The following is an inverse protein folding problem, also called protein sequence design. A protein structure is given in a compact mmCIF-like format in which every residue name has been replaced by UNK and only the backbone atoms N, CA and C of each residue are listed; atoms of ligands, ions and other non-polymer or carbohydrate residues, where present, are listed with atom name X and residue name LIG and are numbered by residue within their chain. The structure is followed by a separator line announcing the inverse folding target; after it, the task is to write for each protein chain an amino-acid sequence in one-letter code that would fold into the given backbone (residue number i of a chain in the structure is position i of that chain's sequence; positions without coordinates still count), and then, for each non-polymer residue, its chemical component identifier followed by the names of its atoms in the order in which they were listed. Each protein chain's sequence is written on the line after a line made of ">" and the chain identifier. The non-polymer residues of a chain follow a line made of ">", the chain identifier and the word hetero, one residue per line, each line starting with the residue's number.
data_IF_845257087330
#
_entry.id   IF_845257087330
#
_cell.length_a   1.000
_cell.length_b   1.000
_cell.length_c   1.000
_cell.angle_alpha   90.00
_cell.angle_beta   90.00
_cell.angle_gamma   90.00
#
_symmetry.space_group_name_H-M   'P 1'
#
loop_
_entity.id
_entity.type
_entity.pdbx_description
1 polymer ?
#
# COMPACT_ATOMS: atom_id res chain seq x y z
N UNK A 1 39.66 82.44 -21.83
CA UNK A 1 40.86 80.88 -21.33
C UNK A 1 40.27 80.46 -20.60
N UNK A 2 40.56 79.07 -20.35
CA UNK A 2 40.16 77.88 -19.69
C UNK A 2 39.55 77.75 -18.57
N UNK A 3 39.11 76.27 -18.34
CA UNK A 3 38.48 75.36 -17.22
C UNK A 3 37.03 75.94 -17.08
N UNK A 4 36.42 74.73 -16.48
CA UNK A 4 35.99 73.22 -16.62
C UNK A 4 35.15 72.75 -16.59
N UNK A 5 34.32 71.89 -17.25
CA UNK A 5 33.16 71.05 -16.65
C UNK A 5 33.37 69.65 -16.17
N UNK A 6 32.83 69.78 -14.99
CA UNK A 6 32.69 68.22 -14.35
C UNK A 6 31.50 67.84 -14.60
N UNK A 7 31.57 66.95 -15.46
CA UNK A 7 30.11 65.83 -15.74
C UNK A 7 30.56 64.10 -14.75
N UNK A 8 29.27 65.02 -14.03
CA UNK A 8 28.94 63.04 -13.04
C UNK A 8 28.53 61.89 -14.11
N UNK A 9 29.28 61.32 -14.35
CA UNK A 9 29.18 59.76 -14.60
C UNK A 9 28.14 59.20 -13.51
N UNK A 10 26.52 58.76 -14.26
CA UNK A 10 26.12 57.68 -13.72
C UNK A 10 25.87 56.15 -14.77
N UNK A 11 26.95 55.28 -13.78
CA UNK A 11 26.97 54.07 -14.61
C UNK A 11 25.33 53.29 -13.67
N UNK A 12 24.55 52.52 -15.42
CA UNK A 12 23.72 52.19 -15.60
C UNK A 12 24.28 50.95 -15.90
N UNK A 13 24.02 49.79 -14.67
CA UNK A 13 24.42 48.11 -14.69
C UNK A 13 23.25 47.46 -15.68
N UNK A 14 23.03 47.22 -17.08
CA UNK A 14 22.42 46.59 -17.76
C UNK A 14 23.14 45.17 -17.63
N UNK A 15 22.87 44.61 -16.75
CA UNK A 15 22.90 42.84 -16.14
C UNK A 15 21.92 42.16 -17.91
N UNK A 16 22.44 41.41 -18.85
CA UNK A 16 21.80 40.81 -19.75
C UNK A 16 20.84 40.22 -18.85
N UNK A 17 19.30 39.94 -19.26
CA UNK A 17 18.81 39.42 -18.09
C UNK A 17 19.03 37.72 -19.05
N UNK A 18 19.58 36.74 -18.48
CA UNK A 18 19.35 35.14 -18.82
C UNK A 18 17.47 34.56 -18.88
N UNK A 19 16.85 35.17 -19.31
CA UNK A 19 15.73 34.69 -20.22
C UNK A 19 15.76 33.58 -20.68
N UNK A 20 16.35 32.62 -20.21
CA UNK A 20 16.47 31.21 -21.28
C UNK A 20 14.90 30.99 -20.86
N UNK A 21 14.56 30.68 -22.08
CA UNK A 21 13.11 30.48 -22.70
C UNK A 21 12.80 29.04 -22.37
N UNK A 22 11.54 28.50 -21.77
CA UNK A 22 11.29 27.09 -21.27
C UNK A 22 11.32 26.99 -22.73
N UNK A 23 11.74 25.46 -23.10
CA UNK A 23 11.43 24.85 -24.32
C UNK A 23 10.36 23.79 -24.02
N UNK A 24 9.17 24.17 -24.73
CA UNK A 24 8.34 23.00 -24.45
C UNK A 24 7.89 21.85 -25.25
N UNK A 25 8.36 20.78 -25.19
CA UNK A 25 8.60 19.48 -26.06
C UNK A 25 6.96 18.91 -26.32
N UNK A 26 5.89 18.71 -27.22
CA UNK A 26 4.80 18.05 -27.01
C UNK A 26 5.08 17.12 -28.33
N UNK A 27 4.89 15.60 -27.79
CA UNK A 27 4.85 14.33 -27.98
C UNK A 27 2.99 13.90 -27.92
N UNK A 28 2.36 13.61 -29.30
CA UNK A 28 1.38 13.64 -29.72
C UNK A 28 0.78 11.90 -29.72
N UNK A 29 1.78 10.84 -29.56
CA UNK A 29 1.38 9.74 -29.76
C UNK A 29 1.16 9.10 -30.84
N UNK A 30 1.00 9.68 -31.84
CA UNK A 30 0.64 9.14 -33.14
C UNK A 30 1.23 7.61 -33.39
N UNK A 31 2.45 7.75 -33.01
CA UNK A 31 3.32 6.60 -33.20
C UNK A 31 4.39 6.29 -31.93
N UNK A 32 4.97 5.43 -32.09
CA UNK A 32 5.95 5.03 -30.79
C UNK A 32 6.53 5.88 -30.67
N UNK A 33 6.95 6.60 -29.34
CA UNK A 33 7.71 7.40 -29.23
C UNK A 33 9.29 7.40 -28.58
N UNK A 34 9.67 6.21 -28.84
CA UNK A 34 10.91 5.58 -28.40
C UNK A 34 11.09 5.68 -26.90
N UNK A 35 10.40 5.68 -26.06
CA UNK A 35 11.01 6.03 -24.98
C UNK A 35 11.38 5.12 -24.32
N UNK A 36 12.23 4.62 -23.53
CA UNK A 36 12.63 3.86 -22.82
C UNK A 36 11.74 2.70 -21.83
N UNK A 37 11.42 1.81 -22.01
CA UNK A 37 10.71 0.70 -21.33
C UNK A 37 11.56 0.07 -20.36
N UNK A 38 11.11 -0.33 -19.32
CA UNK A 38 11.59 -0.97 -18.44
C UNK A 38 10.52 -1.78 -17.60
N UNK A 39 10.92 -3.50 -17.90
CA UNK A 39 9.56 -4.31 -17.40
C UNK A 39 8.19 -3.98 -17.93
N UNK A 40 8.03 -3.10 -18.63
CA UNK A 40 6.57 -3.21 -18.66
C UNK A 40 6.13 -3.80 -19.48
N UNK A 41 6.53 -4.78 -19.86
CA UNK A 41 6.01 -6.30 -20.93
C UNK A 41 6.67 -7.32 -20.89
N UNK A 42 7.33 -7.36 -19.40
CA UNK A 42 8.01 -8.77 -18.71
C UNK A 42 6.46 -9.88 -18.79
N UNK A 43 6.75 -10.88 -19.77
CA UNK A 43 6.35 -12.36 -19.69
C UNK A 43 7.13 -12.94 -18.85
N UNK A 44 6.65 -13.93 -17.75
CA UNK A 44 6.70 -14.44 -16.65
C UNK A 44 6.99 -15.81 -17.52
N UNK A 45 8.36 -16.00 -16.75
CA UNK A 45 9.04 -17.38 -17.39
C UNK A 45 9.68 -17.44 -15.95
N UNK A 46 9.36 -18.65 -15.53
CA UNK A 46 9.62 -19.86 -14.04
C UNK A 46 9.55 -18.77 -13.27
N UNK A 47 8.20 -18.22 -12.97
CA UNK A 47 8.01 -17.32 -11.34
C UNK A 47 7.72 -18.17 -10.79
N UNK A 48 7.89 -17.82 -9.21
CA UNK A 48 7.61 -18.36 -8.19
C UNK A 48 6.41 -19.03 -8.69
N UNK A 49 5.85 -20.10 -7.98
CA UNK A 49 4.39 -20.60 -7.77
C UNK A 49 3.80 -19.99 -6.17
N UNK A 50 2.83 -18.81 -6.72
CA UNK A 50 2.07 -18.40 -5.37
C UNK A 50 0.94 -19.56 -4.68
N UNK A 51 0.99 -19.82 -3.46
CA UNK A 51 0.47 -20.41 -2.96
C UNK A 51 -0.26 -19.49 -1.57
N UNK A 52 -2.11 -19.45 -1.89
CA UNK A 52 -2.70 -19.31 -1.64
C UNK A 52 -3.53 -20.25 -0.27
N UNK A 53 -2.93 -20.72 0.26
CA UNK A 53 -3.55 -22.38 1.25
C UNK A 53 -4.39 -21.59 2.32
N UNK A 54 -4.76 -20.96 2.62
CA UNK A 54 -5.75 -20.39 3.83
C UNK A 54 -7.30 -20.84 3.61
N UNK A 55 -7.93 -20.96 5.03
CA UNK A 55 -9.61 -21.32 5.48
C UNK A 55 -9.60 -21.30 6.51
N UNK A 56 -10.80 -22.64 6.55
CA UNK A 56 -10.97 -23.49 8.07
C UNK A 56 -10.02 -24.64 7.83
N UNK A 57 -9.38 -24.76 9.69
CA UNK A 57 -9.18 -25.82 9.01
C UNK A 57 -9.09 -26.54 11.17
N UNK A 58 -8.86 -28.03 11.15
CA UNK A 58 -9.15 -28.46 12.28
C UNK A 58 -8.02 -28.27 13.13
N UNK A 59 -7.28 -26.82 13.36
CA UNK A 59 -6.26 -26.99 14.05
C UNK A 59 -7.13 -25.89 14.96
N UNK A 60 -5.99 -25.75 16.11
CA UNK A 60 -6.52 -24.83 17.57
C UNK A 60 -5.09 -24.23 17.90
N UNK A 61 -4.55 -23.51 17.07
CA UNK A 61 -3.52 -22.61 17.37
C UNK A 61 -3.17 -20.78 18.30
N UNK A 62 -5.03 -20.77 17.73
CA UNK A 62 -5.53 -19.87 18.53
C UNK A 62 -5.70 -20.34 20.30
N UNK A 63 -5.79 -21.40 20.41
CA UNK A 63 -5.91 -22.35 21.63
C UNK A 63 -7.60 -21.74 22.34
N UNK A 64 -8.72 -21.78 21.22
CA UNK A 64 -10.21 -21.50 21.86
C UNK A 64 -11.00 -22.84 21.91
N UNK A 65 -9.83 -23.91 21.87
CA UNK A 65 -10.69 -25.34 23.24
C UNK A 65 -11.86 -25.66 21.97
N UNK A 66 -11.70 -26.55 21.14
CA UNK A 66 -12.58 -26.98 19.75
C UNK A 66 -11.98 -27.61 18.58
N UNK A 67 -10.86 -26.75 18.45
CA UNK A 67 -10.40 -27.19 17.22
C UNK A 67 -11.59 -25.97 16.07
N UNK A 68 -10.78 -25.83 14.83
CA UNK A 68 -11.55 -24.95 14.16
C UNK A 68 -10.60 -23.77 14.41
N UNK A 69 -10.56 -22.97 12.98
CA UNK A 69 -9.40 -21.80 12.88
C UNK A 69 -9.71 -21.24 11.74
N UNK A 70 -9.64 -19.88 11.16
CA UNK A 70 -9.18 -19.58 9.82
C UNK A 70 -8.09 -19.09 9.97
N UNK A 71 -7.42 -20.46 8.87
CA UNK A 71 -5.51 -19.70 8.89
C UNK A 71 -5.13 -20.96 7.69
N UNK A 72 -3.38 -20.35 7.77
CA UNK A 72 -3.02 -21.12 6.71
C UNK A 72 -2.05 -20.13 6.04
N UNK A 73 -1.34 -20.59 5.06
CA UNK A 73 -0.21 -19.98 4.48
C UNK A 73 -1.33 -19.19 2.90
N UNK A 74 -1.10 -17.15 3.44
CA UNK A 74 -1.17 -16.40 3.00
C UNK A 74 0.23 -15.95 2.15
N UNK A 75 -0.04 -15.73 0.90
CA UNK A 75 1.53 -14.69 -0.07
C UNK A 75 0.99 -14.23 -0.69
N UNK A 76 1.26 -12.50 -1.39
CA UNK A 76 1.44 -11.88 -1.71
C UNK A 76 1.07 -11.89 -3.24
N UNK A 77 -0.16 -11.74 -3.92
CA UNK A 77 0.08 -11.85 -5.01
C UNK A 77 -0.87 -10.36 -5.97
N UNK A 78 -0.75 -9.99 -7.07
CA UNK A 78 -1.90 -9.60 -7.78
C UNK A 78 -3.34 -10.30 -7.62
N UNK A 79 -3.45 -11.39 -7.94
CA UNK A 79 -4.78 -11.79 -8.11
C UNK A 79 -5.64 -12.37 -6.47
N UNK A 80 -6.48 -11.22 -6.30
CA UNK A 80 -7.12 -11.63 -5.08
C UNK A 80 -7.03 -12.42 -4.85
N UNK A 81 -7.29 -13.12 -3.40
CA UNK A 81 -7.71 -14.40 -2.77
C UNK A 81 -8.18 -13.38 -1.38
N UNK A 82 -9.21 -14.39 -0.80
CA UNK A 82 -10.11 -13.58 0.68
C UNK A 82 -11.21 -15.34 1.12
N UNK A 83 -11.05 -15.36 2.60
CA UNK A 83 -11.92 -16.51 2.98
C UNK A 83 -12.89 -15.73 4.27
N UNK A 84 -13.94 -15.55 3.36
CA UNK A 84 -15.00 -14.61 4.10
C UNK A 84 -16.29 -14.60 4.20
N UNK A 85 -17.05 -14.22 4.81
CA UNK A 85 -18.35 -14.39 5.01
C UNK A 85 -19.48 -13.22 4.62
N UNK A 86 -20.49 -13.05 3.85
CA UNK A 86 -21.41 -12.55 3.10
C UNK A 86 -21.96 -11.47 4.66
N UNK A 87 -21.74 -10.01 4.40
CA UNK A 87 -22.74 -9.29 5.77
C UNK A 87 -24.02 -9.30 4.87
N UNK A 88 -24.54 -9.27 4.32
CA UNK A 88 -25.76 -9.34 3.78
C UNK A 88 -26.41 -7.94 2.98
N UNK A 89 -25.49 -7.16 3.29
CA UNK A 89 -25.73 -5.68 2.88
C UNK A 89 -24.63 -5.12 2.77
N UNK A 90 -24.46 -3.75 1.96
CA UNK A 90 -23.69 -2.87 1.75
C UNK A 90 -23.50 -2.20 3.52
N UNK A 91 -22.38 -1.75 3.87
CA UNK A 91 -22.25 -1.25 5.16
C UNK A 91 -22.04 0.81 4.42
N UNK A 92 -22.13 1.63 5.32
CA UNK A 92 -21.65 2.77 5.31
C UNK A 92 -21.12 3.23 6.74
N UNK A 93 -20.71 4.20 6.78
CA UNK A 93 -19.70 5.19 7.78
C UNK A 93 -20.95 5.25 8.81
N UNK A 94 -21.99 5.62 8.52
CA UNK A 94 -23.07 5.71 9.64
C UNK A 94 -23.59 4.27 10.10
N UNK A 95 -23.37 3.06 9.59
CA UNK A 95 -23.68 1.51 10.32
C UNK A 95 -22.25 1.54 11.35
N UNK A 96 -22.64 1.15 12.85
CA UNK A 96 -22.40 0.28 13.61
C UNK A 96 -21.37 -0.76 13.24
N UNK A 97 -20.30 -1.33 13.59
CA UNK A 97 -20.07 -2.76 13.45
C UNK A 97 -18.83 -2.82 14.10
N UNK A 98 -18.83 -3.96 14.81
CA UNK A 98 -17.42 -4.03 15.53
C UNK A 98 -16.77 -5.57 15.20
N UNK A 99 -15.89 -6.15 14.94
CA UNK A 99 -15.17 -7.72 14.93
C UNK A 99 -14.08 -7.18 16.28
N UNK A 100 -14.01 -8.82 16.75
CA UNK A 100 -12.73 -9.06 17.68
C UNK A 100 -12.52 -10.31 17.75
N UNK A 101 -11.02 -11.16 18.23
CA UNK A 101 -10.22 -12.25 17.70
C UNK A 101 -9.16 -12.34 18.62
N UNK A 102 -8.91 -13.40 18.29
CA UNK A 102 -7.77 -14.24 18.55
C UNK A 102 -6.91 -14.43 17.18
N UNK A 103 -5.52 -14.52 17.32
CA UNK A 103 -4.21 -14.43 16.51
C UNK A 103 -3.18 -14.80 16.86
N UNK A 104 -2.49 -15.63 15.96
CA UNK A 104 -1.22 -16.57 16.51
C UNK A 104 -0.04 -16.60 15.46
N UNK A 105 0.36 -15.52 15.15
CA UNK A 105 1.63 -16.05 13.95
C UNK A 105 2.83 -17.11 14.28
N UNK A 106 2.65 -18.26 13.14
CA UNK A 106 3.54 -19.23 13.33
C UNK A 106 4.65 -18.87 12.39
N UNK A 107 4.60 -18.33 11.27
CA UNK A 107 5.47 -17.98 10.80
C UNK A 107 5.32 -16.55 9.55
N UNK A 108 6.74 -15.71 9.40
CA UNK A 108 6.35 -14.70 8.78
C UNK A 108 7.49 -14.81 7.62
N UNK A 109 7.15 -14.87 6.22
CA UNK A 109 8.15 -14.68 5.06
C UNK A 109 8.28 -13.41 4.82
N UNK A 110 9.97 -13.18 3.78
CA UNK A 110 9.71 -11.83 3.67
C UNK A 110 9.08 -10.56 2.68
N UNK A 111 8.42 -9.84 3.03
CA UNK A 111 7.63 -9.13 3.00
C UNK A 111 6.24 -9.12 2.54
N UNK A 112 6.13 -10.24 3.64
CA UNK A 112 4.32 -10.92 3.47
C UNK A 112 3.42 -9.81 4.23
N UNK A 113 2.15 -9.68 3.42
CA UNK A 113 1.36 -9.13 4.10
C UNK A 113 0.05 -9.50 4.55
N UNK A 114 -0.71 -9.51 5.33
CA UNK A 114 -2.11 -10.22 5.02
C UNK A 114 -2.66 -9.18 5.86
N UNK A 115 -4.08 -9.01 5.89
CA UNK A 115 -5.47 -8.28 6.10
C UNK A 115 -6.00 -9.32 6.49
N UNK A 116 -7.23 -8.35 7.80
CA UNK A 116 -8.12 -8.49 8.46
C UNK A 116 -9.26 -7.97 9.03
N UNK A 117 -10.27 -7.57 8.52
CA UNK A 117 -11.19 -6.85 8.55
C UNK A 117 -12.20 -6.77 7.21
N UNK A 118 -13.04 -5.59 7.18
CA UNK A 118 -14.25 -5.58 6.36
C UNK A 118 -13.90 -4.55 5.29
N UNK A 119 -14.41 -5.55 3.74
CA UNK A 119 -13.67 -5.08 2.34
C UNK A 119 -15.59 -5.23 1.46
N UNK A 120 -14.82 -4.38 0.54
CA UNK A 120 -15.92 -5.34 -0.78
C UNK A 120 -14.98 -5.67 -1.61
N UNK A 121 -15.61 -6.95 -2.34
CA UNK A 121 -15.18 -8.13 -2.85
C UNK A 121 -14.81 -7.97 -3.98
N UNK A 122 -15.67 -7.05 -4.67
CA UNK A 122 -16.04 -6.47 -6.17
C UNK A 122 -14.99 -6.51 -6.89
N UNK A 123 -13.58 -5.48 -6.46
CA UNK A 123 -12.61 -4.67 -7.05
C UNK A 123 -11.64 -4.22 -5.59
N UNK A 124 -10.41 -5.05 -6.24
CA UNK A 124 -9.45 -4.91 -5.59
C UNK A 124 -8.14 -4.26 -6.37
N UNK A 125 -7.28 -3.59 -5.67
CA UNK A 125 -5.64 -3.22 -6.14
C UNK A 125 -5.21 -3.49 -5.85
N UNK A 126 -3.18 -2.71 -5.47
CA UNK A 126 -2.66 -3.17 -4.45
C UNK A 126 -3.24 -2.95 -2.95
N UNK A 127 -3.88 -1.60 -2.42
CA UNK A 127 -4.80 -1.50 -1.74
C UNK A 127 -6.12 -1.93 -2.00
N UNK A 128 -6.34 -2.49 -0.94
CA UNK A 128 -7.95 -3.30 -0.72
C UNK A 128 -8.87 -2.16 -0.63
N UNK A 129 -10.07 -2.23 -1.76
CA UNK A 129 -11.02 -1.21 -1.92
C UNK A 129 -11.80 -1.32 -1.22
N UNK A 130 -12.56 0.14 -0.56
CA UNK A 130 -13.40 0.16 0.48
C UNK A 130 -13.83 -0.76 1.18
N UNK A 131 -12.48 -0.34 2.21
CA UNK A 131 -12.17 -1.70 3.19
C UNK A 131 -11.71 -0.73 4.76
N UNK A 132 -11.86 -1.54 5.66
CA UNK A 132 -11.36 -1.07 6.95
C UNK A 132 -10.71 -2.37 7.76
N UNK A 133 -9.37 -2.28 7.98
CA UNK A 133 -8.77 -3.74 7.69
C UNK A 133 -7.28 -3.21 8.79
N UNK A 134 -7.02 -3.99 9.45
CA UNK A 134 -5.96 -4.08 9.96
C UNK A 134 -4.66 -5.01 9.40
N UNK A 135 -3.95 -4.16 8.89
CA UNK A 135 -2.45 -5.37 8.19
C UNK A 135 -1.87 -5.61 8.76
N UNK A 136 -0.98 -7.21 8.88
CA UNK A 136 0.07 -8.07 9.43
C UNK A 136 1.07 -7.94 8.17
N UNK A 137 1.99 -6.68 8.79
CA UNK A 137 3.31 -6.20 7.74
C UNK A 137 4.54 -6.87 7.98
N UNK A 138 5.14 -7.51 7.17
CA UNK A 138 6.38 -8.06 7.88
C UNK A 138 7.05 -6.80 7.61
N UNK A 139 8.11 -6.68 8.97
CA UNK A 139 9.21 -5.66 9.43
C UNK A 139 9.97 -6.08 9.87
N UNK A 140 11.34 -6.41 9.72
CA UNK A 140 12.33 -7.17 10.52
C UNK A 140 12.04 -8.42 11.06
N UNK A 141 11.55 -9.58 10.24
CA UNK A 141 10.98 -11.10 10.30
C UNK A 141 9.82 -10.69 11.64
N UNK A 142 9.49 -9.87 11.99
CA UNK A 142 7.78 -9.73 12.85
C UNK A 142 6.73 -8.92 11.68
N UNK A 143 5.80 -9.44 12.62
CA UNK A 143 4.31 -8.91 12.20
C UNK A 143 4.24 -7.64 12.83
N UNK A 144 4.16 -6.60 12.12
CA UNK A 144 3.87 -5.09 12.51
C UNK A 144 2.49 -5.30 12.33
N UNK A 145 1.52 -4.36 12.84
CA UNK A 145 0.35 -4.13 13.04
C UNK A 145 -0.08 -3.10 12.64
N UNK A 146 -0.77 -2.77 11.55
CA UNK A 146 -0.75 -1.47 10.92
C UNK A 146 -2.28 -1.18 10.66
N UNK A 147 -2.83 0.08 10.89
CA UNK A 147 -4.39 0.04 10.60
C UNK A 147 -4.53 0.71 9.23
N UNK A 148 -5.24 0.42 8.69
CA UNK A 148 -5.75 0.59 7.17
C UNK A 148 -7.01 0.79 6.75
N UNK A 149 -6.91 1.64 5.59
CA UNK A 149 -8.42 1.71 5.06
C UNK A 149 -8.36 2.57 3.97
N UNK A 150 -9.53 2.30 3.06
CA UNK A 150 -9.66 2.96 1.52
C UNK A 150 -11.02 3.31 1.53
N UNK A 151 -11.87 4.49 1.14
CA UNK A 151 -12.66 4.32 1.20
C UNK A 151 -12.99 4.35 -0.65
N UNK A 152 -14.68 3.68 -0.96
CA UNK A 152 -15.02 4.12 -2.32
C UNK A 152 -14.17 4.84 -3.23
N UNK A 153 -14.29 5.65 -2.88
CA UNK A 153 -14.34 6.97 -3.86
C UNK A 153 -12.30 7.60 -3.63
N UNK A 154 -11.74 6.41 -3.09
CA UNK A 154 -10.01 6.24 -3.28
C UNK A 154 -9.87 7.09 -2.46
N UNK A 155 -10.20 8.00 -1.31
CA UNK A 155 -9.73 8.48 -0.40
C UNK A 155 -9.07 6.86 1.14
N UNK A 156 -7.46 6.94 1.50
CA UNK A 156 -7.15 6.06 2.04
C UNK A 156 -5.98 6.50 2.60
N UNK A 157 -5.86 6.46 4.05
CA UNK A 157 -5.07 6.34 4.91
C UNK A 157 -4.35 5.18 5.50
N UNK A 158 -3.36 4.89 6.30
CA UNK A 158 -2.97 4.07 7.41
C UNK A 158 -1.92 4.52 8.31
N UNK A 159 -1.67 3.79 9.14
CA UNK A 159 -1.09 4.24 10.14
C UNK A 159 -0.10 2.99 10.68
N UNK A 160 0.90 3.02 10.49
CA UNK A 160 1.97 2.29 11.37
C UNK A 160 2.02 2.20 12.94
N UNK A 161 1.80 1.10 13.41
CA UNK A 161 1.91 1.07 14.95
C UNK A 161 3.13 0.63 15.32
N UNK A 162 3.34 1.01 16.64
CA UNK A 162 4.57 0.23 17.23
C UNK A 162 3.99 -1.14 18.22
N UNK A 163 2.99 -2.23 17.27
CA UNK A 163 3.01 -3.23 17.76
C UNK A 163 3.51 -4.10 17.32
N UNK A 164 4.23 -4.85 17.10
CA UNK A 164 5.51 -6.15 16.67
C UNK A 164 4.73 -7.73 17.31
N UNK A 165 4.32 -8.36 16.77
CA UNK A 165 4.07 -9.26 16.56
C UNK A 165 5.52 -10.44 16.31
N UNK A 166 6.18 -11.11 17.42
CA UNK A 166 7.12 -12.34 16.38
C UNK A 166 6.52 -13.02 16.13
N UNK A 167 7.09 -14.09 15.23
CA UNK A 167 6.14 -15.62 14.34
C UNK A 167 6.47 -16.70 15.79
N UNK A 168 6.52 -16.44 16.84
CA UNK A 168 6.53 -17.14 17.84
C UNK A 168 5.11 -18.58 18.25
N UNK A 169 4.06 -18.12 17.61
CA UNK A 169 2.70 -18.97 17.73
C UNK A 169 2.09 -18.71 19.19
N UNK A 170 2.60 -17.56 20.10
CA UNK A 170 2.08 -17.21 20.91
C UNK A 170 0.50 -16.49 20.11
N UNK A 171 -0.35 -16.36 21.54
CA UNK A 171 -2.27 -16.06 20.99
C UNK A 171 -1.68 -14.59 21.49
N UNK A 172 -2.54 -13.81 20.37
CA UNK A 172 -2.74 -12.10 20.91
C UNK A 172 -4.22 -12.02 20.40
N UNK A 173 -4.86 -11.02 21.37
CA UNK A 173 -5.98 -10.59 21.23
C UNK A 173 -6.47 -9.33 20.86
N UNK A 174 -7.78 -9.13 20.01
CA UNK A 174 -7.42 -7.70 19.42
C UNK A 174 -9.18 -8.08 19.60
N UNK A 175 -9.47 -6.40 19.21
CA UNK A 175 -10.61 -5.87 19.22
C UNK A 175 -11.09 -4.37 19.08
#
# INVERSE_FOLDING_TARGET
>A
MILNQTFLLLFALVGPSLAGGLTQIKEDFSEDPGWEGFQNRKRCVDCPEVIQDFGWSQTDFTQTGGGGEIGGRVQDSFQPAYYAMPMGKPLSFKDSFSASGKLAIKHIGQRGVAYIGFFNPEYHTWRVWSSMAFRIWEEAKVGQIMFDWMAGDWQAMGVETAILLPPDGEVHTWS
#
